data_IF_612792423384
#
_entry.id   IF_612792423384
#
_cell.length_a   1.000
_cell.length_b   1.000
_cell.length_c   1.000
_cell.angle_alpha   90.00
_cell.angle_beta   90.00
_cell.angle_gamma   90.00
#
_symmetry.space_group_name_H-M   'P 1'
#
loop_
_entity.id
_entity.type
_entity.pdbx_description
1 polymer ?
#
# COMPACT_ATOMS: atom_id res chain seq x y z
N UNK A 1 19.08 20.53 -2.42
CA UNK A 1 19.14 20.25 -1.18
C UNK A 1 17.51 19.82 -0.63
N UNK A 2 16.90 18.33 -0.93
CA UNK A 2 15.74 18.19 0.05
C UNK A 2 16.08 18.04 0.90
N UNK A 3 14.92 18.62 1.82
CA UNK A 3 14.74 18.57 3.25
C UNK A 3 14.43 16.98 3.68
N UNK A 4 15.05 16.41 4.57
CA UNK A 4 14.84 14.99 5.04
C UNK A 4 13.42 15.15 5.63
N UNK A 5 12.47 14.42 4.88
CA UNK A 5 11.28 14.68 5.73
C UNK A 5 11.40 13.64 6.96
N UNK A 6 11.61 14.19 8.61
CA UNK A 6 10.94 13.52 9.75
C UNK A 6 10.02 12.48 9.72
N UNK A 7 9.99 11.25 10.48
CA UNK A 7 9.29 10.22 10.68
C UNK A 7 7.76 10.87 10.52
N UNK A 8 7.30 9.81 9.53
CA UNK A 8 5.46 10.19 9.58
C UNK A 8 4.80 10.11 10.74
N UNK A 9 4.08 10.75 10.77
CA UNK A 9 2.85 10.49 12.38
C UNK A 9 1.96 10.15 11.73
N UNK A 10 1.62 8.45 11.42
CA UNK A 10 0.85 7.94 11.08
C UNK A 10 -0.81 8.09 11.99
N UNK A 11 -0.39 8.40 13.08
CA UNK A 11 -1.49 8.67 14.04
C UNK A 11 -2.95 10.31 13.44
N UNK A 12 -1.60 11.27 13.01
CA UNK A 12 -2.44 12.73 12.72
C UNK A 12 -3.18 11.93 11.22
N UNK A 13 -2.73 11.15 10.60
CA UNK A 13 -3.71 10.86 9.34
C UNK A 13 -5.50 10.87 9.66
N UNK A 14 -5.42 9.54 10.62
CA UNK A 14 -6.96 8.83 10.79
C UNK A 14 -7.58 10.02 11.97
N UNK A 15 -6.87 10.73 12.50
CA UNK A 15 -7.61 12.01 13.53
C UNK A 15 -8.42 12.77 12.27
N UNK A 16 -7.49 13.33 11.83
CA UNK A 16 -7.59 14.13 10.75
C UNK A 16 -8.75 14.03 9.88
N UNK A 17 -8.90 13.03 9.41
CA UNK A 17 -9.51 12.80 8.09
C UNK A 17 -11.01 12.34 9.28
N UNK A 18 -11.31 12.05 10.19
CA UNK A 18 -12.22 12.03 10.59
C UNK A 18 -12.98 13.54 11.19
N UNK A 19 -12.28 14.14 11.46
CA UNK A 19 -12.52 15.69 12.27
C UNK A 19 -12.52 16.42 10.47
N UNK A 20 -12.39 16.09 9.77
CA UNK A 20 -12.28 16.92 8.20
C UNK A 20 -13.63 16.69 7.41
N UNK A 21 -14.40 15.36 7.90
CA UNK A 21 -15.87 14.47 7.09
C UNK A 21 -16.79 16.03 7.84
N UNK A 22 -16.90 16.63 7.34
CA UNK A 22 -18.57 18.12 7.24
C UNK A 22 -19.31 17.34 7.81
N UNK A 23 -20.06 17.69 9.06
CA UNK A 23 -21.37 17.23 9.68
C UNK A 23 -21.90 17.40 8.92
N UNK A 24 -22.77 16.96 8.20
CA UNK A 24 -24.22 16.86 7.35
C UNK A 24 -25.31 17.10 8.32
N UNK A 25 -25.07 18.36 8.70
CA UNK A 25 -26.12 18.65 9.88
C UNK A 25 -27.34 19.58 8.86
N UNK A 26 -27.11 19.81 7.44
CA UNK A 26 -28.05 20.75 6.73
C UNK A 26 -29.53 19.70 6.46
N UNK A 27 -30.46 20.53 6.67
CA UNK A 27 -32.16 19.41 6.12
C UNK A 27 -31.77 19.13 4.98
N UNK A 28 -31.94 18.13 4.16
CA UNK A 28 -32.00 17.31 3.52
C UNK A 28 -33.01 17.18 2.87
N UNK A 29 -33.16 16.91 1.60
CA UNK A 29 -34.05 16.68 0.87
C UNK A 29 -33.76 15.86 -0.34
N UNK A 30 -34.70 14.44 -0.30
CA UNK A 30 -34.46 13.65 -1.48
C UNK A 30 -35.05 14.25 -2.96
N UNK A 31 -34.45 14.50 -4.33
CA UNK A 31 -35.32 14.91 -5.58
C UNK A 31 -35.06 14.05 -6.45
N UNK A 32 -35.90 14.22 -7.29
CA UNK A 32 -35.94 13.18 -8.70
C UNK A 32 -34.23 13.31 -9.73
N UNK A 33 -33.80 12.07 -10.10
CA UNK A 33 -32.53 12.17 -10.71
C UNK A 33 -32.44 13.42 -11.87
N UNK A 34 -31.45 13.88 -11.16
CA UNK A 34 -31.34 15.26 -11.97
C UNK A 34 -29.52 15.06 -12.72
N UNK A 35 -29.86 15.92 -14.36
CA UNK A 35 -28.49 15.72 -14.64
C UNK A 35 -27.28 17.19 -14.08
N UNK A 36 -26.66 16.82 -13.86
CA UNK A 36 -25.17 17.84 -13.61
C UNK A 36 -24.74 18.17 -14.62
N UNK A 37 -24.87 19.59 -15.56
CA UNK A 37 -24.84 20.64 -16.42
C UNK A 37 -24.20 19.52 -17.59
N UNK A 38 -25.25 18.63 -17.94
CA UNK A 38 -24.47 18.08 -19.78
C UNK A 38 -23.78 16.54 -18.90
N UNK A 39 -23.55 16.62 -17.76
CA UNK A 39 -22.93 15.61 -17.38
C UNK A 39 -23.49 14.58 -16.58
N UNK A 40 -22.93 14.47 -15.92
CA UNK A 40 -23.58 12.91 -14.52
C UNK A 40 -25.02 12.83 -14.29
N UNK A 41 -25.49 12.03 -14.27
CA UNK A 41 -26.75 11.81 -13.44
C UNK A 41 -26.45 11.98 -11.95
N UNK A 42 -27.16 12.22 -10.84
CA UNK A 42 -27.30 12.02 -9.75
C UNK A 42 -28.52 12.10 -9.16
N UNK A 43 -28.50 10.83 -7.90
CA UNK A 43 -29.81 10.22 -7.68
C UNK A 43 -29.32 10.25 -5.78
N UNK A 44 -30.16 11.45 -5.40
CA UNK A 44 -29.66 11.73 -3.83
C UNK A 44 -30.36 12.50 -2.85
N UNK A 45 -29.64 13.04 -1.73
CA UNK A 45 -30.21 13.83 -1.24
C UNK A 45 -29.68 15.07 -1.50
N UNK A 46 -30.37 16.00 -0.59
CA UNK A 46 -29.77 17.68 -1.57
C UNK A 46 -30.02 18.80 -0.16
N UNK A 47 -29.07 19.18 0.23
CA UNK A 47 -29.22 20.77 1.05
C UNK A 47 -29.99 21.70 0.32
N UNK A 48 -31.12 21.59 1.30
CA UNK A 48 -32.49 22.63 1.06
C UNK A 48 -31.49 24.05 0.89
N UNK A 49 -30.68 24.50 1.71
CA UNK A 49 -30.39 25.50 1.99
C UNK A 49 -29.15 26.19 0.78
N UNK A 50 -28.35 25.40 0.37
CA UNK A 50 -27.32 25.35 -0.26
C UNK A 50 -27.72 24.77 -1.65
N UNK A 51 -29.03 24.15 -1.58
CA UNK A 51 -29.25 23.82 -3.38
C UNK A 51 -28.13 22.95 -4.06
N UNK A 52 -26.62 22.19 -3.00
CA UNK A 52 -25.89 21.34 -3.31
C UNK A 52 -26.06 19.74 -2.78
N UNK A 53 -25.46 19.28 -3.66
CA UNK A 53 -25.26 17.51 -3.39
C UNK A 53 -25.41 17.29 -1.77
N UNK A 54 -25.85 16.65 -1.30
CA UNK A 54 -25.21 16.25 0.78
C UNK A 54 -26.03 15.10 0.97
N UNK A 55 -25.75 14.59 1.87
CA UNK A 55 -26.41 13.17 2.27
C UNK A 55 -25.86 12.28 1.77
N UNK A 56 -26.83 11.34 1.25
CA UNK A 56 -26.39 9.98 0.54
C UNK A 56 -27.07 10.47 -0.73
N UNK A 57 -26.25 9.44 -1.55
CA UNK A 57 -26.60 9.80 -3.31
C UNK A 57 -25.64 8.54 -4.43
N UNK A 58 -26.01 8.84 -5.17
CA UNK A 58 -25.48 7.78 -6.26
C UNK A 58 -25.02 8.92 -7.17
N UNK A 59 -24.09 8.96 -8.09
CA UNK A 59 -23.46 9.56 -9.07
C UNK A 59 -23.17 8.97 -10.70
N UNK A 60 -23.73 8.48 -12.03
CA UNK A 60 -23.69 8.16 -12.76
C UNK A 60 -23.00 8.47 -13.62
N UNK A 61 -21.53 8.59 -14.42
CA UNK A 61 -20.94 8.75 -15.47
C UNK A 61 -22.13 8.48 -16.62
N UNK A 62 -21.24 9.26 -17.81
CA UNK A 62 -21.38 9.02 -18.97
C UNK A 62 -20.50 8.12 -19.27
N UNK A 63 -19.32 7.46 -18.90
CA UNK A 63 -18.22 6.02 -19.34
C UNK A 63 -19.23 5.03 -18.44
N UNK A 64 -20.27 5.03 -17.36
CA UNK A 64 -20.92 3.92 -16.98
C UNK A 64 -20.10 4.09 -15.62
N UNK A 65 -19.23 4.84 -15.10
CA UNK A 65 -18.78 4.72 -13.74
C UNK A 65 -19.46 5.12 -12.83
N UNK A 66 -19.39 4.82 -11.92
CA UNK A 66 -20.60 4.88 -10.64
C UNK A 66 -19.84 4.85 -9.13
N UNK A 67 -20.57 6.51 -8.75
CA UNK A 67 -19.50 6.11 -7.34
C UNK A 67 -21.31 6.38 -6.26
N UNK A 68 -21.66 5.90 -5.33
CA UNK A 68 -22.43 5.82 -4.12
C UNK A 68 -21.72 5.80 -2.76
N UNK A 69 -22.69 6.89 -2.10
CA UNK A 69 -21.62 7.40 -0.83
C UNK A 69 -22.46 8.84 -0.04
N UNK A 70 -21.37 9.22 0.90
CA UNK A 70 -21.65 10.31 1.10
C UNK A 70 -21.49 11.78 0.31
N UNK A 71 -22.10 12.87 0.72
CA UNK A 71 -21.71 13.92 -0.33
C UNK A 71 -22.09 15.46 0.85
N UNK A 72 -21.06 15.83 0.49
CA UNK A 72 -21.01 17.59 0.78
C UNK A 72 -20.98 18.56 0.24
N UNK A 73 -21.80 19.84 0.13
CA UNK A 73 -21.20 20.90 -1.17
C UNK A 73 -20.60 20.46 -2.25
N UNK A 74 -21.40 19.56 -2.93
CA UNK A 74 -21.30 18.76 -3.81
C UNK A 74 -20.16 17.89 -4.07
N UNK A 75 -19.44 17.73 -3.28
CA UNK A 75 -17.92 16.41 -3.48
C UNK A 75 -18.14 15.27 -2.65
N UNK A 76 -17.86 14.61 -2.79
CA UNK A 76 -18.02 13.09 -2.01
C UNK A 76 -17.21 13.05 -0.99
N UNK A 77 -17.61 13.05 0.26
CA UNK A 77 -16.89 13.10 1.43
C UNK A 77 -17.15 11.34 2.34
N UNK A 78 -16.61 11.27 3.39
CA UNK A 78 -17.07 10.00 4.09
C UNK A 78 -17.02 8.77 3.58
N UNK A 79 -17.77 8.10 4.11
CA UNK A 79 -18.37 6.42 3.35
C UNK A 79 -18.73 6.57 2.30
N UNK A 80 -17.89 5.66 0.59
CA UNK A 80 -18.31 5.53 -0.41
C UNK A 80 -18.06 4.72 -0.78
N UNK A 81 -18.57 3.99 -2.27
CA UNK A 81 -17.98 3.42 -2.94
C UNK A 81 -17.75 3.45 -4.54
N UNK A 82 -16.87 3.53 -5.23
CA UNK A 82 -16.96 3.70 -6.56
C UNK A 82 -16.49 2.49 -7.47
N UNK A 83 -17.06 2.24 -8.86
CA UNK A 83 -16.77 1.55 -9.88
C UNK A 83 -16.52 2.14 -10.74
N UNK A 84 -15.90 2.08 -11.08
CA UNK A 84 -15.10 2.96 -12.69
C UNK A 84 -15.37 2.00 -13.85
N UNK A 85 -15.49 2.94 -14.82
CA UNK A 85 -15.48 2.35 -16.58
C UNK A 85 -14.66 1.25 -16.65
N UNK A 86 -13.59 0.79 -16.21
CA UNK A 86 -13.03 -0.28 -16.21
C UNK A 86 -13.45 -1.50 -15.13
N UNK A 87 -14.26 -1.33 -14.43
CA UNK A 87 -14.85 -2.23 -13.64
C UNK A 87 -13.65 -2.47 -12.26
N UNK A 88 -13.13 -1.63 -11.82
CA UNK A 88 -11.88 -1.20 -10.65
C UNK A 88 -13.28 -0.85 -9.62
N UNK A 89 -12.96 -1.42 -8.52
CA UNK A 89 -13.57 -0.85 -7.35
C UNK A 89 -13.10 -0.31 -6.30
N UNK A 90 -13.09 0.77 -5.64
CA UNK A 90 -13.34 1.25 -4.20
C UNK A 90 -14.13 1.36 -3.44
N UNK A 91 -14.19 0.88 -2.40
CA UNK A 91 -14.92 0.70 -0.82
C UNK A 91 -14.17 1.72 0.04
N UNK A 92 -14.22 3.05 0.62
CA UNK A 92 -13.64 3.56 1.53
C UNK A 92 -14.59 4.90 2.38
N UNK A 93 -13.25 5.85 2.80
CA UNK A 93 -13.52 6.89 3.00
C UNK A 93 -12.85 8.23 1.93
N UNK A 94 -13.56 8.91 1.63
CA UNK A 94 -13.40 9.80 0.74
C UNK A 94 -13.28 11.48 1.49
N UNK A 95 -12.73 12.34 0.95
CA UNK A 95 -12.59 13.62 1.36
C UNK A 95 -12.01 14.28 -0.25
N UNK A 96 -13.64 15.22 -0.31
CA UNK A 96 -13.36 16.17 -1.54
C UNK A 96 -13.41 15.56 -2.81
N UNK A 97 -13.94 14.40 -2.78
CA UNK A 97 -13.86 13.64 -3.97
C UNK A 97 -12.72 12.93 -4.45
N UNK A 98 -11.79 12.82 -3.54
CA UNK A 98 -10.59 11.88 -3.58
C UNK A 98 -10.36 10.92 -2.12
N UNK A 99 -10.07 9.86 -3.27
CA UNK A 99 -9.59 8.33 -1.84
C UNK A 99 -9.16 9.27 -0.30
N UNK A 100 -9.24 8.69 1.09
CA UNK A 100 -8.68 9.48 1.94
C UNK A 100 -8.92 8.13 2.90
N UNK A 101 -8.38 8.49 4.47
CA UNK A 101 -8.35 7.66 5.23
C UNK A 101 -8.36 5.82 4.67
N UNK A 102 -9.37 5.16 5.41
CA UNK A 102 -9.30 3.87 5.09
C UNK A 102 -9.67 3.38 3.82
N UNK A 103 -9.44 2.72 2.88
CA UNK A 103 -10.25 1.49 2.03
C UNK A 103 -9.61 0.67 1.39
N UNK A 104 -10.41 0.22 0.59
CA UNK A 104 -10.15 -1.05 -0.66
C UNK A 104 -10.14 -1.04 -1.35
N UNK A 105 -9.36 -1.32 -2.09
CA UNK A 105 -9.25 -0.93 -4.33
C UNK A 105 -9.04 -2.54 -4.40
N UNK A 106 -9.94 -2.52 -5.44
CA UNK A 106 -9.69 -3.98 -5.77
C UNK A 106 -9.95 -3.59 -7.60
N UNK A 107 -8.98 -4.03 -8.68
CA UNK A 107 -8.74 -3.80 -9.44
C UNK A 107 -9.72 -5.25 -10.52
N UNK A 108 -9.45 -4.85 -12.07
CA UNK A 108 -10.57 -5.91 -12.70
C UNK A 108 -9.34 -7.31 -12.50
N UNK A 109 -8.19 -7.11 -12.55
CA UNK A 109 -7.20 -7.93 -12.68
C UNK A 109 -7.33 -8.87 -11.69
N UNK A 110 -7.92 -8.23 -10.76
CA UNK A 110 -8.08 -8.73 -9.46
C UNK A 110 -6.29 -8.68 -8.49
N UNK A 111 -6.26 -7.73 -8.41
CA UNK A 111 -4.73 -6.58 -7.16
C UNK A 111 -6.11 -6.14 -6.34
N UNK A 112 -5.34 -6.59 -4.93
CA UNK A 112 -6.68 -5.68 -4.11
C UNK A 112 -5.44 -4.99 -2.46
N UNK A 113 -5.89 -3.95 -2.75
CA UNK A 113 -4.99 -3.23 -1.64
C UNK A 113 -6.10 -2.58 -0.38
N UNK A 114 -5.12 -2.74 0.41
CA UNK A 114 -6.54 -2.75 1.75
C UNK A 114 -5.51 -2.11 2.37
N UNK A 115 -5.58 -0.35 2.70
CA UNK A 115 -4.72 0.65 3.55
C UNK A 115 -5.36 1.72 3.95
N UNK A 116 -4.32 2.60 4.01
CA UNK A 116 -4.23 4.33 4.12
C UNK A 116 -4.46 4.96 3.08
N UNK A 117 -5.20 6.17 2.59
CA UNK A 117 -4.94 7.08 1.34
C UNK A 117 -5.01 8.34 2.12
N UNK A 118 -4.26 8.99 1.14
CA UNK A 118 -4.27 10.21 1.24
C UNK A 118 -4.51 10.97 0.06
N UNK A 119 -5.37 12.03 -0.52
CA UNK A 119 -5.31 12.67 -1.74
C UNK A 119 -5.19 11.92 -3.11
N UNK A 120 -5.88 10.42 -2.39
CA UNK A 120 -6.19 9.46 -3.80
C UNK A 120 -5.25 8.47 -3.66
N UNK A 121 -4.31 8.98 -3.27
CA UNK A 121 -2.40 7.70 -2.98
C UNK A 121 -2.56 6.99 -1.75
N UNK A 122 -1.96 6.04 -2.34
CA UNK A 122 -1.69 4.79 -0.84
C UNK A 122 -0.50 5.59 -0.10
N UNK A 123 -1.47 5.33 1.63
CA UNK A 123 0.30 5.99 2.41
C UNK A 123 -0.46 5.21 3.37
N UNK A 124 0.68 5.36 4.15
CA UNK A 124 0.80 4.65 5.88
C UNK A 124 0.49 3.05 5.75
N UNK A 125 0.07 2.12 6.71
CA UNK A 125 0.31 0.81 6.29
C UNK A 125 -1.15 0.61 5.53
N UNK A 126 -0.36 -0.56 4.80
CA UNK A 126 -1.43 -1.28 3.96
C UNK A 126 -1.23 -2.34 3.50
N UNK A 127 -1.54 -3.44 2.78
CA UNK A 127 -2.01 -4.46 2.60
C UNK A 127 -2.06 -4.98 1.17
N UNK A 128 -1.24 -5.29 0.18
CA UNK A 128 -1.41 -5.38 -1.45
C UNK A 128 -1.60 -7.54 -1.53
N UNK A 129 -2.83 -7.50 -2.49
CA UNK A 129 -2.40 -8.77 -2.37
C UNK A 129 -2.78 -9.06 -3.95
N UNK A 130 -2.40 -9.98 -5.01
CA UNK A 130 -1.89 -10.28 -6.16
C UNK A 130 -3.20 -11.75 -6.87
N UNK A 131 -3.85 -11.76 -7.78
CA UNK A 131 -4.04 -13.04 -8.08
C UNK A 131 -3.30 -14.15 -8.09
N UNK A 132 -1.82 -14.31 -8.36
CA UNK A 132 -1.24 -15.05 -8.24
C UNK A 132 -0.42 -15.79 -6.39
N UNK A 133 -1.70 -14.86 -5.36
CA UNK A 133 -1.41 -14.86 -4.06
C UNK A 133 -0.17 -14.19 -3.13
N UNK A 134 0.28 -13.62 -4.13
CA UNK A 134 1.37 -12.63 -3.69
C UNK A 134 0.98 -12.04 -2.90
N UNK A 135 1.81 -11.44 -1.62
CA UNK A 135 1.13 -10.63 -0.85
C UNK A 135 2.23 -9.18 0.06
N UNK A 136 2.21 -8.31 0.07
CA UNK A 136 3.02 -7.37 0.76
C UNK A 136 1.98 -6.75 2.07
N UNK A 137 2.53 -6.89 3.12
CA UNK A 137 1.90 -6.01 4.19
C UNK A 137 3.30 -5.36 4.50
N UNK A 138 3.12 -3.80 4.53
CA UNK A 138 3.89 -2.86 4.78
C UNK A 138 3.49 -1.68 5.16
N UNK A 139 4.43 -0.55 4.77
CA UNK A 139 4.50 1.00 4.84
C UNK A 139 3.97 1.22 3.29
N UNK A 140 3.90 2.53 2.74
CA UNK A 140 3.52 3.00 1.75
C UNK A 140 3.82 4.39 1.96
N UNK A 141 4.34 5.16 0.61
CA UNK A 141 4.31 6.70 0.83
C UNK A 141 4.20 6.43 -0.71
N UNK A 142 3.45 8.05 -0.92
CA UNK A 142 3.08 8.44 -2.70
C UNK A 142 2.86 7.44 -3.52
N UNK A 143 2.07 6.17 -2.81
CA UNK A 143 1.77 4.87 -3.90
C UNK A 143 2.99 3.93 -4.01
N UNK A 144 4.01 4.07 -2.96
CA UNK A 144 5.26 2.89 -3.47
C UNK A 144 5.43 2.35 -2.18
N UNK A 145 5.86 0.98 -2.03
CA UNK A 145 6.55 0.80 -0.95
C UNK A 145 7.62 1.22 -0.30
N UNK A 146 7.94 1.74 1.03
CA UNK A 146 8.60 2.48 1.69
C UNK A 146 8.61 1.89 2.80
N UNK A 147 9.73 1.99 3.64
CA UNK A 147 9.85 1.82 4.83
C UNK A 147 10.03 0.07 5.04
N UNK A 148 9.41 -0.22 6.46
CA UNK A 148 9.60 -1.78 6.27
C UNK A 148 8.27 -2.43 6.19
N UNK A 149 8.29 -3.76 5.59
CA UNK A 149 7.32 -4.23 5.31
C UNK A 149 7.73 -6.01 5.02
N UNK A 150 6.60 -7.23 4.60
CA UNK A 150 7.08 -8.27 4.51
C UNK A 150 6.38 -8.77 3.32
N UNK A 151 6.85 -9.27 2.27
CA UNK A 151 6.38 -9.58 1.30
C UNK A 151 6.65 -10.77 1.04
N UNK A 152 5.55 -11.84 1.05
CA UNK A 152 5.41 -13.37 0.32
C UNK A 152 5.20 -13.95 -0.47
N UNK A 153 6.01 -14.82 -1.24
CA UNK A 153 5.45 -15.33 -2.61
C UNK A 153 4.79 -16.63 -2.69
N UNK A 154 3.94 -17.05 -3.60
CA UNK A 154 3.16 -18.45 -3.63
C UNK A 154 3.97 -19.33 -3.57
N UNK A 155 5.10 -18.97 -3.78
CA UNK A 155 6.22 -20.30 -3.86
C UNK A 155 6.45 -21.19 -2.50
N UNK A 156 6.09 -19.82 -1.11
CA UNK A 156 6.33 -19.77 0.20
C UNK A 156 7.71 -19.76 0.76
N UNK A 157 8.71 -19.02 -0.25
CA UNK A 157 9.41 -17.73 -0.09
C UNK A 157 8.72 -16.25 0.59
N UNK A 158 9.96 -15.55 1.34
CA UNK A 158 9.24 -14.37 1.91
C UNK A 158 10.50 -13.04 2.42
N UNK A 159 9.68 -12.47 2.27
CA UNK A 159 11.21 -11.13 2.76
C UNK A 159 10.26 -10.51 4.05
N UNK A 160 11.55 -10.06 5.00
CA UNK A 160 11.05 -9.35 6.19
C UNK A 160 11.97 -8.35 6.13
N UNK A 161 11.52 -6.94 6.07
CA UNK A 161 12.99 -5.98 6.30
C UNK A 161 12.85 -4.78 5.36
N UNK A 162 13.72 -3.81 5.05
CA UNK A 162 13.43 -2.54 4.40
C UNK A 162 13.00 -2.28 2.98
N UNK A 163 12.10 -1.48 2.64
CA UNK A 163 11.75 -1.35 1.00
C UNK A 163 12.16 0.56 0.96
N UNK A 164 12.68 0.78 -0.07
CA UNK A 164 12.80 2.18 -1.05
C UNK A 164 12.12 1.99 -1.97
N UNK A 165 11.24 2.97 -2.33
CA UNK A 165 10.69 3.17 -3.87
C UNK A 165 10.30 1.60 -4.77
N UNK A 166 9.63 0.87 -3.68
CA UNK A 166 9.47 -0.91 -4.19
C UNK A 166 10.51 -1.49 -4.36
N UNK A 167 11.45 -1.14 -4.09
CA UNK A 167 12.88 -2.10 -3.98
C UNK A 167 13.40 -2.73 -2.75
N UNK A 168 13.81 -3.82 -2.15
CA UNK A 168 14.29 -4.21 -0.95
C UNK A 168 15.67 -3.49 -0.71
N UNK A 169 15.82 -2.68 0.17
CA UNK A 169 17.33 -2.33 0.74
C UNK A 169 17.56 -2.21 1.98
N UNK A 170 18.12 -1.93 2.85
CA UNK A 170 18.58 -1.81 3.93
C UNK A 170 18.70 -3.00 4.42
N UNK A 171 18.62 -2.88 5.78
CA UNK A 171 18.79 -4.34 6.72
C UNK A 171 17.48 -5.77 6.15
N UNK A 172 17.37 -6.55 6.04
CA UNK A 172 16.25 -7.65 5.87
C UNK A 172 16.54 -8.88 6.37
N UNK A 173 15.80 -9.59 6.16
CA UNK A 173 15.33 -11.53 6.43
C UNK A 173 14.83 -11.90 5.25
N UNK A 174 15.55 -12.86 4.06
CA UNK A 174 15.13 -13.36 3.28
C UNK A 174 14.96 -15.25 3.20
N UNK A 175 13.98 -15.91 3.55
CA UNK A 175 13.54 -17.06 3.46
C UNK A 175 13.22 -17.68 2.26
N UNK A 176 13.72 -18.63 1.62
CA UNK A 176 13.40 -19.13 0.12
C UNK A 176 12.35 -20.66 0.63
N UNK A 177 12.06 -20.68 -0.81
CA UNK A 177 11.38 -21.98 -0.44
C UNK A 177 11.64 -23.13 -0.01
N UNK A 178 13.04 -22.92 -0.29
CA UNK A 178 14.35 -24.63 0.03
C UNK A 178 14.71 -24.30 1.55
N UNK A 179 14.21 -23.28 2.50
CA UNK A 179 14.39 -22.98 3.56
C UNK A 179 15.95 -22.54 3.83
N UNK A 180 16.33 -22.20 3.09
CA UNK A 180 17.41 -21.06 3.21
C UNK A 180 17.42 -20.08 3.73
N UNK A 181 18.16 -19.26 4.53
CA UNK A 181 17.96 -18.16 5.38
C UNK A 181 19.07 -16.57 5.05
N UNK A 182 18.67 -15.87 4.24
CA UNK A 182 19.64 -14.57 4.53
C UNK A 182 19.29 -13.40 5.49
N UNK A 183 19.95 -12.72 6.26
CA UNK A 183 19.90 -11.72 7.18
C UNK A 183 20.95 -11.31 6.91
N UNK A 184 20.79 -9.88 6.43
CA UNK A 184 21.80 -9.15 5.97
C UNK A 184 21.18 -7.70 5.74
N UNK A 185 22.30 -6.77 4.75
CA UNK A 185 22.11 -5.95 4.12
C UNK A 185 21.57 -5.97 2.38
N UNK A 186 20.95 -5.45 2.13
CA UNK A 186 20.46 -5.18 0.42
C UNK A 186 20.52 -4.18 -0.24
N UNK A 187 20.54 -4.04 -1.02
CA UNK A 187 20.69 -2.99 -2.27
C UNK A 187 20.06 -3.38 -3.54
N UNK A 188 19.01 -2.79 -3.95
CA UNK A 188 18.14 -3.09 -5.04
C UNK A 188 17.86 -3.91 -5.40
N UNK A 189 16.93 -5.01 -4.27
CA UNK A 189 16.89 -6.24 -4.32
C UNK A 189 18.03 -7.23 -4.73
N UNK A 190 19.10 -7.30 -3.94
CA UNK A 190 20.69 -7.77 -4.31
C UNK A 190 20.98 -7.82 -2.81
N UNK A 191 21.52 -9.21 -2.37
CA UNK A 191 22.24 -9.35 -1.21
C UNK A 191 23.47 -8.32 -1.23
N UNK A 192 23.97 -7.39 -0.24
CA UNK A 192 24.64 -6.65 -0.30
C UNK A 192 25.64 -6.23 1.21
N UNK A 193 26.50 -5.76 1.15
CA UNK A 193 27.44 -5.65 2.73
C UNK A 193 27.63 -6.86 3.51
N UNK A 194 27.36 -6.76 4.78
CA UNK A 194 27.56 -7.20 5.48
C UNK A 194 26.10 -8.69 5.66
N UNK A 195 26.26 -9.48 5.92
CA UNK A 195 25.27 -10.93 5.77
C UNK A 195 25.41 -12.11 6.57
N UNK A 196 24.57 -12.76 6.78
CA UNK A 196 24.54 -13.87 7.10
C UNK A 196 23.63 -14.92 6.32
N UNK A 197 23.89 -16.35 5.75
CA UNK A 197 23.62 -17.05 4.83
C UNK A 197 23.29 -18.42 5.56
N UNK A 198 22.62 -19.24 6.01
CA UNK A 198 22.20 -20.18 6.14
C UNK A 198 21.26 -20.94 4.79
N UNK A 199 22.48 -22.30 5.13
CA UNK A 199 21.54 -23.11 3.88
C UNK A 199 20.75 -24.63 4.52
N UNK A 200 19.67 -24.54 3.93
CA UNK A 200 18.61 -25.95 4.55
C UNK A 200 19.55 -27.22 4.95
N UNK A 201 20.80 -27.40 4.77
CA UNK A 201 21.77 -28.37 5.04
C UNK A 201 22.25 -27.71 5.96
N UNK A 202 22.52 -26.86 6.48
CA UNK A 202 22.88 -26.42 8.14
C UNK A 202 24.49 -25.75 7.75
N UNK A 203 24.73 -25.36 6.44
CA UNK A 203 26.32 -24.75 5.93
C UNK A 203 25.98 -23.68 6.35
N UNK A 204 26.85 -22.76 6.68
CA UNK A 204 26.42 -20.52 7.61
C UNK A 204 27.44 -20.55 6.96
N UNK A 205 27.22 -19.31 5.85
CA UNK A 205 27.86 -18.04 5.65
C UNK A 205 27.79 -16.96 6.58
N UNK A 206 29.11 -16.64 6.78
CA UNK A 206 28.96 -14.65 7.65
C UNK A 206 29.61 -13.78 7.28
N UNK A 207 29.59 -13.09 6.37
CA UNK A 207 30.50 -12.53 5.31
C UNK A 207 29.83 -11.14 4.70
N UNK A 208 30.79 -10.48 3.97
CA UNK A 208 30.55 -9.49 2.95
C UNK A 208 30.21 -10.19 1.57
N UNK A 209 29.04 -9.32 1.26
CA UNK A 209 28.17 -9.67 -0.08
C UNK A 209 28.20 -8.81 -1.12
N UNK A 210 28.38 -8.57 -2.45
CA UNK A 210 28.34 -7.56 -3.36
C UNK A 210 27.35 -8.23 -4.46
N UNK A 211 26.62 -7.74 -4.44
CA UNK A 211 25.16 -7.79 -5.86
C UNK A 211 25.19 -9.41 -5.89
N UNK A 212 24.73 -10.40 -4.92
CA UNK A 212 24.48 -11.65 -4.30
C UNK A 212 25.36 -12.49 -4.37
N UNK A 213 26.75 -11.83 -4.80
CA UNK A 213 28.30 -12.60 -4.36
C UNK A 213 28.66 -12.50 -2.92
N UNK A 214 29.25 -13.65 -2.85
CA UNK A 214 30.06 -13.55 -1.52
C UNK A 214 31.46 -12.51 -2.12
N UNK A 215 31.85 -11.74 -1.15
CA UNK A 215 33.40 -10.54 -1.64
C UNK A 215 34.02 -10.33 -0.42
N UNK A 216 35.12 -10.37 -0.53
CA UNK A 216 35.67 -9.82 0.65
C UNK A 216 36.08 -10.92 2.05
N UNK A 217 35.93 -10.83 3.14
CA UNK A 217 36.60 -11.40 4.06
C UNK A 217 34.86 -12.11 4.69
N UNK A 218 35.05 -13.38 4.89
CA UNK A 218 33.68 -14.26 5.32
C UNK A 218 34.37 -15.35 6.03
N UNK A 219 33.47 -15.98 6.80
CA UNK A 219 33.68 -17.15 7.35
C UNK A 219 32.10 -18.35 6.82
N UNK A 220 32.50 -19.30 6.86
CA UNK A 220 31.81 -20.44 5.48
C UNK A 220 32.06 -22.19 6.86
N UNK A 221 31.05 -22.37 7.65
CA UNK A 221 31.18 -23.70 8.35
C UNK A 221 30.16 -24.70 7.92
N UNK A 222 30.45 -25.88 8.25
CA UNK A 222 29.62 -26.89 7.62
C UNK A 222 29.41 -27.38 9.08
N UNK A 223 28.05 -28.66 8.64
CA UNK A 223 27.71 -28.78 10.15
C UNK A 223 28.46 -30.34 10.75
N UNK A 224 29.51 -30.86 9.75
CA UNK A 224 30.44 -31.59 10.71
C UNK A 224 31.82 -30.76 10.98
N UNK A 225 31.51 -29.61 11.48
CA UNK A 225 32.45 -28.54 12.19
C UNK A 225 33.64 -27.99 11.71
N UNK A 226 33.58 -28.15 10.59
CA UNK A 226 34.69 -27.53 9.23
C UNK A 226 34.46 -26.45 8.99
N UNK A 227 35.60 -25.42 9.03
CA UNK A 227 35.05 -23.82 9.01
C UNK A 227 36.44 -23.44 7.67
N UNK A 228 35.86 -22.70 7.02
CA UNK A 228 37.00 -21.89 6.15
C UNK A 228 36.56 -20.02 6.48
N UNK A 229 37.81 -19.48 6.51
CA UNK A 229 37.78 -18.31 6.81
C UNK A 229 39.08 -17.52 5.96
N UNK A 230 38.33 -16.47 5.21
CA UNK A 230 39.51 -15.94 4.28
C UNK A 230 38.82 -15.28 3.53
N UNK A 231 39.22 -14.58 2.70
CA UNK A 231 38.97 -13.86 1.46
C UNK A 231 37.90 -14.72 0.26
N UNK A 232 37.26 -13.88 -0.46
CA UNK A 232 35.92 -14.63 -1.37
C UNK A 232 36.27 -13.66 -2.37
N UNK A 233 35.94 -14.14 -3.64
CA UNK A 233 36.34 -13.33 -5.18
C UNK A 233 35.21 -13.59 -6.32
#
# INVERSE_FOLDING_TARGET
MREEAGPFNYLACQTRALRLCPEITDNLVKREPFRVQDGPVYVGEWSRELKQRAGKGMQIWADGSVHEGQWARNKAVGLGRLIDADGNLYEGYWLSDEFHGTGRYQSIDGNVYEGEYREGVECGVGTETWPDKSKYEGQYFDGLKEGRGKFSWPDGSSYSGEFRQNDICGYGEYIWASKNVYKGQWKANKMHGQGEHVWADGRKYVGAFHEDFKEGEGKLEWPDGRSYTGSWM
#
